data_IF_051343930878
#
_entry.id   IF_051343930878
#
_cell.length_a   1.000
_cell.length_b   1.000
_cell.length_c   1.000
_cell.angle_alpha   90.00
_cell.angle_beta   90.00
_cell.angle_gamma   90.00
#
_symmetry.space_group_name_H-M   'P 1'
#
loop_
_entity.id
_entity.type
_entity.pdbx_description
1 polymer ?
#
# COMPACT_ATOMS: atom_id res chain seq x y z
N UNK A 1 -6.53 -4.31 -30.54
CA UNK A 1 -6.91 -3.74 -29.25
C UNK A 1 -6.98 -2.21 -29.44
N UNK A 2 -7.60 -1.67 -28.83
CA UNK A 2 -7.70 0.03 -29.01
C UNK A 2 -7.52 0.20 -27.08
N UNK A 3 -6.71 0.87 -27.10
CA UNK A 3 -7.03 1.61 -25.13
C UNK A 3 -8.30 2.26 -25.18
N UNK A 4 -8.95 2.46 -23.96
CA UNK A 4 -9.75 3.65 -24.08
C UNK A 4 -9.13 4.96 -23.72
N UNK A 5 -9.64 5.99 -23.75
CA UNK A 5 -9.11 7.02 -23.27
C UNK A 5 -9.15 7.23 -21.76
N UNK A 6 -10.26 6.58 -20.94
CA UNK A 6 -10.21 6.58 -19.58
C UNK A 6 -8.46 5.71 -19.11
N UNK A 7 -7.95 4.17 -19.53
CA UNK A 7 -7.28 3.79 -19.54
C UNK A 7 -5.97 4.72 -19.96
N UNK A 8 -6.20 5.29 -20.99
CA UNK A 8 -4.62 6.29 -21.03
C UNK A 8 -4.60 7.01 -20.06
N UNK A 9 -5.81 7.64 -19.48
CA UNK A 9 -5.53 8.83 -18.80
C UNK A 9 -5.39 8.38 -16.59
N UNK A 10 -5.77 6.88 -17.15
CA UNK A 10 -5.00 6.52 -16.01
C UNK A 10 -3.33 5.80 -15.57
N UNK A 11 -3.08 5.48 -17.16
CA UNK A 11 -1.60 5.21 -17.30
C UNK A 11 -0.71 6.71 -17.34
N UNK A 12 -1.42 7.55 -17.70
CA UNK A 12 -0.59 8.76 -17.65
C UNK A 12 -0.51 9.17 -16.11
N UNK A 13 -1.56 8.93 -15.18
CA UNK A 13 -1.71 9.30 -13.62
C UNK A 13 -0.58 8.49 -13.42
N UNK A 14 -0.06 7.62 -12.84
CA UNK A 14 0.62 6.33 -13.20
C UNK A 14 1.50 6.22 -13.36
N UNK A 15 2.46 7.05 -14.36
CA UNK A 15 3.68 7.81 -14.89
C UNK A 15 4.13 9.16 -14.24
N UNK A 16 3.06 9.57 -14.26
CA UNK A 16 3.63 10.96 -13.27
C UNK A 16 3.22 11.05 -11.85
N UNK A 17 2.93 10.24 -11.38
CA UNK A 17 3.50 10.08 -9.84
C UNK A 17 4.29 8.85 -9.41
N UNK A 18 5.24 9.02 -10.57
CA UNK A 18 6.35 7.86 -9.89
C UNK A 18 7.57 9.07 -9.72
N UNK A 19 8.13 8.72 -8.49
CA UNK A 19 9.17 9.34 -7.45
C UNK A 19 10.39 8.61 -7.07
N UNK A 20 11.82 9.55 -7.46
CA UNK A 20 12.82 8.53 -7.45
C UNK A 20 13.38 8.04 -6.03
N UNK A 21 12.62 7.99 -5.03
CA UNK A 21 12.72 7.64 -3.84
C UNK A 21 11.15 6.12 -3.04
N UNK A 22 10.66 5.95 -4.55
CA UNK A 22 9.82 4.68 -4.29
C UNK A 22 10.31 3.71 -3.91
N UNK A 23 10.11 3.18 -2.31
CA UNK A 23 10.33 2.00 -1.75
C UNK A 23 9.81 0.61 -2.62
N UNK A 24 11.34 0.03 -3.05
CA UNK A 24 10.12 -1.35 -3.84
C UNK A 24 9.90 -2.16 -3.10
N UNK A 25 9.25 -3.23 -3.76
CA UNK A 25 8.68 -4.55 -3.15
C UNK A 25 9.27 -5.18 -1.82
N UNK A 26 10.30 -5.11 -2.06
CA UNK A 26 11.06 -5.75 -0.94
C UNK A 26 11.03 -4.96 0.33
N UNK A 27 11.47 -3.74 0.22
CA UNK A 27 11.51 -2.49 1.05
C UNK A 27 10.22 -2.06 1.68
N UNK A 28 8.75 -2.54 0.99
CA UNK A 28 7.50 -1.93 1.42
C UNK A 28 7.25 -3.70 2.59
N UNK A 29 8.01 -4.68 2.29
CA UNK A 29 7.08 -5.76 2.68
C UNK A 29 7.96 -5.64 4.18
N UNK A 30 9.04 -5.14 3.92
CA UNK A 30 9.63 -4.84 5.46
C UNK A 30 9.40 -4.00 5.92
N UNK A 31 8.55 -2.87 6.02
CA UNK A 31 7.92 -2.26 6.93
C UNK A 31 6.02 -2.11 6.45
N UNK A 32 5.63 -3.39 6.33
CA UNK A 32 4.33 -3.60 6.00
C UNK A 32 3.81 -4.00 7.45
N UNK A 33 3.88 -4.56 7.91
CA UNK A 33 3.30 -5.16 9.37
C UNK A 33 3.14 -3.28 10.47
N UNK A 34 4.56 -3.29 10.61
CA UNK A 34 4.08 -1.63 10.95
C UNK A 34 3.64 -0.86 10.65
N UNK A 35 3.21 -0.86 9.58
CA UNK A 35 2.14 0.01 8.72
C UNK A 35 0.38 -0.34 8.81
N UNK A 36 0.14 -1.80 8.70
CA UNK A 36 -0.47 -2.20 9.17
C UNK A 36 -0.98 -1.96 10.24
N UNK A 37 -0.99 -1.93 11.44
CA UNK A 37 -0.37 -1.73 12.67
C UNK A 37 -1.04 -0.06 12.90
N UNK A 38 -0.88 1.12 12.44
CA UNK A 38 -0.69 1.95 12.63
C UNK A 38 -2.32 2.65 11.73
N UNK A 39 -2.37 2.02 10.78
CA UNK A 39 -4.29 1.84 10.20
C UNK A 39 -4.72 1.06 10.80
N UNK A 40 -4.89 0.28 11.52
CA UNK A 40 -5.56 -0.65 12.53
C UNK A 40 -6.14 0.41 13.41
N UNK A 41 -4.97 1.07 13.90
CA UNK A 41 -4.89 2.24 15.20
C UNK A 41 -5.78 3.59 14.91
N UNK A 42 -6.03 3.80 13.23
CA UNK A 42 -6.64 5.10 13.25
C UNK A 42 -5.56 5.96 13.11
N UNK A 43 -3.90 5.94 13.25
CA UNK A 43 -3.01 6.98 12.97
C UNK A 43 -2.83 7.74 12.06
N UNK A 44 -2.46 8.61 11.98
CA UNK A 44 -1.84 9.45 11.11
C UNK A 44 -0.93 8.49 10.94
N UNK A 45 -0.60 8.58 9.38
CA UNK A 45 0.61 8.47 8.96
C UNK A 45 1.76 8.97 8.80
N UNK A 46 2.42 8.76 9.61
CA UNK A 46 4.50 9.41 9.57
C UNK A 46 4.72 9.97 8.63
N UNK A 47 5.44 10.67 8.00
CA UNK A 47 6.01 11.14 6.74
C UNK A 47 6.92 9.82 6.47
N UNK A 48 7.99 9.17 7.33
CA UNK A 48 8.31 8.08 7.32
C UNK A 48 7.73 6.75 6.43
N UNK A 49 6.46 7.03 6.52
CA UNK A 49 5.52 5.66 5.82
C UNK A 49 5.17 5.99 4.56
N UNK A 50 5.09 7.07 4.07
CA UNK A 50 4.30 7.94 3.09
C UNK A 50 4.97 7.46 2.20
N UNK A 51 6.29 6.85 1.81
CA UNK A 51 6.75 6.11 0.62
C UNK A 51 6.09 4.84 0.65
N UNK A 52 5.83 3.79 1.78
CA UNK A 52 4.99 2.71 1.48
C UNK A 52 3.56 2.74 1.23
N UNK A 53 2.71 3.71 1.60
CA UNK A 53 1.49 4.41 1.17
C UNK A 53 1.27 4.59 -0.12
N UNK A 54 2.10 5.50 -0.98
CA UNK A 54 2.27 5.26 -1.98
C UNK A 54 2.86 3.95 -2.96
N UNK A 55 3.40 3.20 -2.21
CA UNK A 55 3.59 2.02 -3.14
C UNK A 55 2.89 1.17 -3.53
N UNK A 56 1.80 1.37 -2.13
CA UNK A 56 0.14 -0.13 -1.98
C UNK A 56 -0.60 0.82 -2.92
N UNK A 57 -0.64 2.18 -3.20
CA UNK A 57 -1.39 2.92 -4.45
C UNK A 57 -0.79 2.29 -5.96
N UNK A 58 0.22 2.49 -5.94
CA UNK A 58 0.91 2.37 -7.06
C UNK A 58 1.15 0.88 -7.53
N UNK A 59 1.34 -0.12 -7.05
CA UNK A 59 1.48 -1.53 -6.50
C UNK A 59 0.85 -2.18 -6.50
N UNK A 60 -0.37 -2.69 -7.48
CA UNK A 60 -1.39 -4.12 -7.33
C UNK A 60 -1.12 -5.31 -5.86
N UNK A 61 0.12 -5.48 -6.36
CA UNK A 61 0.20 -6.92 -5.54
C UNK A 61 0.84 -6.60 -4.06
N UNK A 62 1.47 -5.36 -4.03
CA UNK A 62 1.33 -5.31 -2.49
C UNK A 62 0.56 -4.80 -2.12
N UNK A 63 -0.58 -4.21 -2.81
CA UNK A 63 -1.80 -3.42 -2.27
C UNK A 63 -2.85 -5.21 -1.78
N UNK A 64 -2.73 -6.03 -2.73
CA UNK A 64 -3.24 -7.11 -2.14
C UNK A 64 -2.49 -8.08 -1.03
N UNK A 65 -1.58 -7.61 -0.76
CA UNK A 65 -0.62 -8.83 -0.13
C UNK A 65 -0.82 -7.79 1.70
N UNK A 66 -1.44 -6.62 1.68
CA UNK A 66 -2.15 -5.58 2.51
C UNK A 66 -3.30 -5.96 3.03
N UNK A 67 -4.24 -6.29 2.01
CA UNK A 67 -5.76 -6.41 2.69
C UNK A 67 -5.72 -7.61 3.44
N UNK A 68 -5.09 -8.73 2.72
CA UNK A 68 -5.10 -10.29 3.08
C UNK A 68 -4.45 -10.17 4.54
N UNK A 69 -3.30 -8.86 4.81
CA UNK A 69 -2.87 -8.96 5.90
C UNK A 69 -4.04 -8.31 6.93
N UNK A 70 -4.18 -6.76 6.50
CA UNK A 70 -5.60 -6.27 7.55
C UNK A 70 -6.78 -7.64 7.87
N UNK A 71 -7.17 -7.85 6.63
CA UNK A 71 -8.07 -9.24 6.89
C UNK A 71 -7.93 -10.24 7.99
N UNK A 72 -6.42 -10.71 7.93
CA UNK A 72 -6.12 -11.58 8.69
C UNK A 72 -6.14 -11.27 10.20
N UNK A 73 -5.36 -9.96 10.68
CA UNK A 73 -5.28 -9.21 12.06
C UNK A 73 -6.60 -8.78 12.94
N UNK A 74 -7.85 -8.74 11.69
CA UNK A 74 -8.63 -8.13 12.48
C UNK A 74 -9.95 -9.71 12.45
N UNK A 75 -9.52 -10.73 11.85
CA UNK A 75 -9.85 -12.23 11.98
C UNK A 75 -8.96 -12.49 13.48
N UNK A 76 -8.18 -12.12 13.77
CA UNK A 76 -7.39 -13.22 15.16
C UNK A 76 -8.46 -12.55 16.33
N UNK A 77 -8.61 -13.47 17.15
CA UNK A 77 -9.00 -13.16 18.46
C UNK A 77 -8.17 -12.31 19.31
N UNK A 78 -8.42 -11.43 19.98
CA UNK A 78 -7.98 -10.69 20.55
C UNK A 78 -7.05 -11.32 21.73
N UNK A 79 -5.58 -11.25 21.83
CA UNK A 79 -5.35 -11.80 22.88
C UNK A 79 -5.62 -11.58 24.20
N UNK A 80 -5.98 -12.89 24.85
CA UNK A 80 -6.54 -12.79 26.32
C UNK A 80 -5.53 -12.93 27.03
N UNK A 81 -4.97 -11.94 27.76
CA UNK A 81 -3.83 -12.15 28.85
C UNK A 81 -2.97 -13.17 29.45
#
# INVERSE_FOLDING_TARGET
MSISKKQISNLLGLIASTENDATDCEGCFSHLAEFAELELAGREIPEAFQAIQRHLEQCPCCKDEFDVLIEGLKALPPEDE
#
